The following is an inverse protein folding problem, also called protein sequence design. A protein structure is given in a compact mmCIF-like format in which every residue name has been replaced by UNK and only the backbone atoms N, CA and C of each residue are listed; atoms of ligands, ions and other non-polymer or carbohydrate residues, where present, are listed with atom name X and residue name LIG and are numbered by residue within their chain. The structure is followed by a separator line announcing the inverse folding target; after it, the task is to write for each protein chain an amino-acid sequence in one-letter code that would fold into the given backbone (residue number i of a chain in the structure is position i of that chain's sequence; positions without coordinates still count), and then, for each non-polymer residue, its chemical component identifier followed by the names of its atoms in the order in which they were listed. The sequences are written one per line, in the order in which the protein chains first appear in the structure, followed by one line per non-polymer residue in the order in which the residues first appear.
data_IF_509308077822
#
_entry.id   IF_509308077822
#
_cell.length_a   1.000
_cell.length_b   1.000
_cell.length_c   1.000
_cell.angle_alpha   90.00
_cell.angle_beta   90.00
_cell.angle_gamma   90.00
#
_symmetry.space_group_name_H-M   'P 1'
#
loop_
_entity.id
_entity.type
_entity.pdbx_description
1 polymer ?
#
# COMPACT_ATOMS: atom_id res chain seq x y z
N UNK A 1 15.73 14.80 -17.05
CA UNK A 1 15.37 13.46 -17.59
C UNK A 1 14.00 12.98 -18.81
N UNK A 2 14.03 12.39 -19.91
CA UNK A 2 12.24 12.14 -20.23
C UNK A 2 11.56 11.82 -19.51
N UNK A 3 10.43 12.20 -20.07
CA UNK A 3 9.27 11.46 -19.01
C UNK A 3 9.53 9.85 -19.56
N UNK A 4 9.64 9.69 -20.73
CA UNK A 4 9.60 8.10 -21.30
C UNK A 4 10.69 7.38 -20.19
N UNK A 5 11.95 7.96 -20.22
CA UNK A 5 12.99 7.38 -19.56
C UNK A 5 12.40 7.23 -18.27
N UNK A 6 12.08 8.04 -17.24
CA UNK A 6 11.14 7.64 -15.79
C UNK A 6 10.10 6.67 -15.65
N UNK A 7 9.15 6.94 -16.55
CA UNK A 7 8.57 5.35 -16.56
C UNK A 7 8.94 4.28 -16.51
N UNK A 8 9.67 4.27 -18.01
CA UNK A 8 11.09 3.23 -18.10
C UNK A 8 11.15 2.46 -16.51
N UNK A 9 11.90 3.42 -15.68
CA UNK A 9 12.66 3.36 -14.45
C UNK A 9 11.66 3.22 -13.32
N UNK A 10 10.14 3.66 -13.24
CA UNK A 10 9.39 3.13 -12.73
C UNK A 10 8.93 1.96 -12.56
N UNK A 11 8.87 1.09 -13.73
CA UNK A 11 8.46 -0.45 -14.43
C UNK A 11 9.92 -1.02 -14.38
N UNK A 12 11.18 -0.42 -13.93
CA UNK A 12 11.93 -1.73 -13.71
C UNK A 12 11.98 -2.43 -11.92
N UNK A 13 12.26 -3.56 -12.37
CA UNK A 13 11.88 -4.60 -11.34
C UNK A 13 10.85 -4.70 -10.88
N UNK A 14 9.51 -3.90 -11.09
CA UNK A 14 8.39 -4.09 -10.14
C UNK A 14 7.65 -5.40 -10.13
N UNK A 15 7.11 -5.91 -9.38
CA UNK A 15 6.10 -7.16 -9.88
C UNK A 15 5.13 -7.23 -10.92
N UNK A 16 5.16 -8.61 -11.59
CA UNK A 16 4.52 -8.36 -12.40
C UNK A 16 3.19 -9.59 -12.14
N UNK A 17 1.97 -8.84 -12.06
CA UNK A 17 0.42 -9.95 -11.37
C UNK A 17 0.42 -10.37 -13.01
N UNK A 18 -0.92 -11.63 -12.74
CA UNK A 18 -1.43 -12.05 -13.83
C UNK A 18 -2.42 -11.36 -13.41
N UNK A 19 -3.38 -11.05 -15.07
CA UNK A 19 -4.84 -10.34 -15.22
C UNK A 19 -5.53 -11.41 -16.19
N UNK A 20 -6.56 -12.37 -15.37
CA UNK A 20 -7.45 -13.14 -16.09
C UNK A 20 -8.58 -13.75 -14.70
N UNK A 21 -9.57 -13.72 -15.64
CA UNK A 21 -10.74 -14.25 -14.69
C UNK A 21 -10.81 -15.17 -13.31
N UNK A 22 -9.19 -15.55 -13.20
CA UNK A 22 -8.92 -15.64 -11.76
C UNK A 22 -8.75 -15.48 -10.35
N UNK A 23 -7.96 -13.81 -11.45
CA UNK A 23 -7.30 -12.98 -10.38
C UNK A 23 -8.18 -11.79 -10.06
N UNK A 24 -8.25 -11.19 -9.11
CA UNK A 24 -9.64 -10.29 -8.29
C UNK A 24 -8.72 -9.31 -7.73
N UNK A 25 -8.57 -7.92 -8.02
CA UNK A 25 -7.70 -6.85 -7.73
C UNK A 25 -8.40 -5.49 -6.78
N UNK A 26 -8.25 -5.17 -6.02
CA UNK A 26 -8.58 -3.88 -5.18
C UNK A 26 -7.91 -2.93 -5.09
N UNK A 27 -7.79 -1.78 -5.61
CA UNK A 27 -7.13 -1.00 -5.84
C UNK A 27 -7.43 0.32 -5.39
N UNK A 28 -6.35 0.39 -4.07
CA UNK A 28 -6.43 1.94 -3.26
C UNK A 28 -6.16 2.76 -3.61
N UNK A 29 -5.65 4.17 -3.44
CA UNK A 29 -4.91 4.87 -2.89
C UNK A 29 -5.19 6.48 -2.50
N UNK A 30 -4.59 7.43 -2.40
CA UNK A 30 -4.31 9.02 -1.68
C UNK A 30 -5.56 8.47 -0.49
N UNK A 31 -5.25 7.20 0.68
CA UNK A 31 -5.68 7.03 2.05
C UNK A 31 -5.01 8.36 3.06
N UNK A 32 -4.05 8.86 3.20
CA UNK A 32 -3.46 9.74 3.62
C UNK A 32 -3.45 9.31 5.36
N UNK A 33 -3.33 7.91 5.61
CA UNK A 33 -3.33 7.64 7.15
C UNK A 33 -2.57 8.27 8.46
N UNK A 34 -3.20 9.14 8.83
CA UNK A 34 -2.12 10.15 9.76
C UNK A 34 -2.31 10.06 11.14
N UNK A 35 -2.12 10.67 11.85
CA UNK A 35 -1.71 10.81 13.56
C UNK A 35 -2.99 10.99 14.20
N UNK A 36 -3.88 11.39 13.76
CA UNK A 36 -5.42 11.45 14.25
C UNK A 36 -5.32 12.99 15.23
N UNK A 37 -4.52 13.54 14.35
CA UNK A 37 -4.85 15.13 14.63
C UNK A 37 -6.07 15.99 13.51
N UNK A 38 -5.94 17.35 13.30
CA UNK A 38 -6.71 17.81 12.54
C UNK A 38 -6.50 17.35 10.88
N UNK A 39 -5.50 16.98 10.23
CA UNK A 39 -4.75 17.41 9.17
C UNK A 39 -5.38 15.45 8.87
N UNK A 40 -5.52 14.71 9.93
CA UNK A 40 -5.92 13.24 9.47
C UNK A 40 -7.32 13.48 9.01
N UNK A 41 -7.67 13.37 6.95
CA UNK A 41 -8.83 13.73 7.17
C UNK A 41 -9.25 12.00 6.88
N UNK A 42 -8.57 10.89 6.87
CA UNK A 42 -9.04 9.32 6.30
C UNK A 42 -9.62 9.24 7.68
N UNK A 43 -9.21 9.92 9.03
CA UNK A 43 -9.97 8.94 10.27
C UNK A 43 -11.56 9.53 10.22
N UNK A 44 -12.14 10.21 9.03
CA UNK A 44 -13.54 10.31 8.79
C UNK A 44 -14.31 9.45 8.18
N UNK A 45 -13.02 8.42 7.20
CA UNK A 45 -13.39 7.58 6.22
C UNK A 45 -13.24 6.29 6.90
N UNK A 46 -12.30 6.07 7.42
CA UNK A 46 -11.79 4.89 8.24
C UNK A 46 -13.04 3.80 8.47
N UNK A 47 -13.91 4.21 8.83
CA UNK A 47 -15.53 3.04 8.80
C UNK A 47 -15.67 2.45 7.63
N UNK A 48 -15.83 3.34 6.24
CA UNK A 48 -16.24 2.71 5.59
C UNK A 48 -14.93 1.44 4.15
N UNK A 49 -13.30 2.46 4.75
CA UNK A 49 -12.58 1.39 4.27
C UNK A 49 -12.24 0.44 5.29
N UNK A 50 -12.81 0.56 6.47
CA UNK A 50 -12.38 -1.06 6.77
C UNK A 50 -13.73 -2.11 6.49
N UNK A 51 -14.91 -1.70 6.13
CA UNK A 51 -16.03 -2.23 5.84
C UNK A 51 -15.62 -2.64 4.03
N UNK A 52 -15.17 -2.20 3.49
CA UNK A 52 -14.49 -2.50 1.96
C UNK A 52 -13.21 -3.33 2.34
N UNK A 53 -12.32 -3.28 3.31
CA UNK A 53 -11.25 -4.22 3.71
C UNK A 53 -11.93 -5.72 3.60
N UNK A 54 -12.62 -5.90 4.71
CA UNK A 54 -13.31 -7.11 5.16
C UNK A 54 -13.65 -7.41 3.99
N UNK A 55 -14.62 -6.83 3.25
CA UNK A 55 -15.45 -7.09 1.96
C UNK A 55 -14.56 -7.97 0.85
N UNK A 56 -13.57 -6.76 0.46
CA UNK A 56 -12.60 -7.67 -0.50
C UNK A 56 -11.15 -8.60 -0.10
N UNK A 57 -11.43 -8.83 1.45
CA UNK A 57 -10.86 -9.89 2.04
C UNK A 57 -11.63 -11.11 1.73
N UNK A 58 -12.66 -10.93 2.61
CA UNK A 58 -13.38 -12.07 2.56
C UNK A 58 -13.80 -12.83 0.91
N UNK A 59 -13.82 -11.78 0.19
CA UNK A 59 -13.79 -12.39 -1.65
C UNK A 59 -12.94 -12.97 -2.09
N UNK A 60 -11.48 -12.54 -1.52
CA UNK A 60 -10.02 -13.44 -2.20
C UNK A 60 -9.46 -12.58 -2.97
N UNK A 61 -9.45 -11.07 -2.77
CA UNK A 61 -9.53 -9.84 -3.52
C UNK A 61 -7.88 -9.90 -3.33
N UNK A 62 -6.36 -9.37 -4.35
CA UNK A 62 -5.45 -9.01 -4.12
C UNK A 62 -5.92 -7.56 -3.64
N UNK A 63 -4.97 -6.76 -2.59
CA UNK A 63 -5.22 -5.82 -2.51
C UNK A 63 -3.89 -4.68 -2.97
N UNK A 64 -4.18 -3.87 -3.67
CA UNK A 64 -3.40 -2.71 -3.99
C UNK A 64 -3.07 -1.59 -3.55
N UNK A 65 -2.10 -1.42 -2.42
CA UNK A 65 -1.71 0.15 -2.08
C UNK A 65 -1.37 1.16 -3.35
N UNK A 66 -1.84 1.99 -3.91
CA UNK A 66 -1.08 2.66 -4.80
C UNK A 66 -1.06 4.03 -4.85
N UNK A 67 -0.17 3.81 -3.52
CA UNK A 67 0.74 5.12 -3.12
C UNK A 67 -0.18 6.01 -2.06
N UNK A 68 0.32 7.16 -1.31
CA UNK A 68 0.02 7.66 -0.56
C UNK A 68 -0.92 7.33 0.62
N UNK A 69 -0.51 6.10 1.05
CA UNK A 69 -1.22 5.12 2.01
C UNK A 69 -1.06 6.06 3.18
N UNK A 70 0.07 6.56 3.91
CA UNK A 70 -0.12 6.91 5.12
C UNK A 70 1.03 8.44 4.73
N UNK A 71 0.71 9.48 5.69
CA UNK A 71 1.30 10.77 5.63
C UNK A 71 1.80 10.93 6.54
N UNK A 72 3.31 10.55 5.57
CA UNK A 72 4.31 10.25 6.38
C UNK A 72 5.34 11.59 6.00
N UNK A 73 4.93 12.96 5.31
CA UNK A 73 5.18 13.79 4.84
C UNK A 73 5.41 15.09 5.75
N UNK A 74 4.11 14.98 6.33
CA UNK A 74 3.37 15.96 7.85
C UNK A 74 3.84 14.93 9.17
N UNK A 75 3.72 14.03 9.36
CA UNK A 75 3.50 13.05 10.26
C UNK A 75 5.24 11.72 10.56
N UNK A 76 5.90 12.22 11.01
CA UNK A 76 7.24 11.34 10.59
C UNK A 76 7.28 10.07 11.72
N UNK A 77 6.52 9.96 12.15
CA UNK A 77 6.39 8.73 13.10
C UNK A 77 5.14 7.82 12.45
N UNK A 78 5.77 6.95 11.93
CA UNK A 78 4.74 5.57 11.47
C UNK A 78 4.16 5.15 12.68
N UNK A 79 4.63 4.60 14.04
CA UNK A 79 3.93 4.64 15.08
C UNK A 79 2.93 4.82 15.56
N UNK A 80 2.85 6.31 15.78
CA UNK A 80 1.74 7.43 15.98
C UNK A 80 0.60 6.73 14.62
N UNK A 81 0.50 6.28 13.38
CA UNK A 81 -0.35 6.37 12.45
C UNK A 81 -0.57 4.98 12.55
N UNK A 82 0.31 3.80 13.13
CA UNK A 82 0.00 2.84 13.34
C UNK A 82 -0.96 2.86 14.42
N UNK A 83 -0.88 3.43 15.48
CA UNK A 83 -1.39 3.32 16.80
C UNK A 83 -3.11 3.91 16.42
N UNK A 84 -3.21 4.94 15.70
CA UNK A 84 -4.43 5.52 15.78
C UNK A 84 -5.61 4.80 14.46
N UNK A 85 -5.12 4.21 13.20
CA UNK A 85 -5.00 3.40 12.52
C UNK A 85 -4.72 2.21 12.69
N UNK A 86 -4.99 1.55 13.86
CA UNK A 86 -4.62 0.21 14.37
C UNK A 86 -5.42 -0.85 13.59
N UNK A 87 -6.73 -0.99 13.77
CA UNK A 87 -7.25 -1.69 13.02
C UNK A 87 -7.41 -1.57 11.71
N UNK A 88 -7.22 -0.51 10.91
CA UNK A 88 -7.19 -0.81 9.21
C UNK A 88 -5.65 -1.55 8.84
N UNK A 89 -4.74 -1.63 9.73
CA UNK A 89 -3.63 -2.45 9.84
C UNK A 89 -3.41 -3.86 10.08
N UNK A 90 -4.88 -4.27 10.82
CA UNK A 90 -5.28 -5.59 11.32
C UNK A 90 -5.36 -5.80 10.22
N UNK A 91 -6.35 -5.53 9.56
CA UNK A 91 -7.14 -6.24 8.20
C UNK A 91 -6.15 -6.19 7.14
N UNK A 92 -5.43 -5.10 6.74
CA UNK A 92 -4.30 -5.13 5.83
C UNK A 92 -3.50 -6.14 5.75
N UNK A 93 -2.37 -6.68 7.30
CA UNK A 93 -2.04 -7.68 8.16
C UNK A 93 -2.76 -9.22 7.29
N UNK A 94 -3.85 -9.50 6.94
CA UNK A 94 -4.20 -9.87 6.63
C UNK A 94 -4.61 -10.45 5.35
N UNK A 95 -4.24 -9.58 4.54
CA UNK A 95 -3.64 -9.40 3.27
C UNK A 95 -2.46 -10.05 3.08
N UNK A 96 -1.62 -9.30 3.89
CA UNK A 96 -0.12 -9.71 3.50
C UNK A 96 -0.07 -10.82 4.42
N UNK A 97 -0.72 -11.75 4.89
CA UNK A 97 -0.25 -12.94 4.99
C UNK A 97 -0.72 -14.45 4.44
N UNK A 98 -1.70 -13.53 3.79
CA UNK A 98 -2.19 -14.62 2.62
C UNK A 98 -1.56 -14.07 0.96
N UNK A 99 -0.10 -13.64 1.07
CA UNK A 99 0.38 -13.09 -0.25
C UNK A 99 -0.41 -12.38 -0.93
N UNK A 100 -1.24 -11.55 -0.57
CA UNK A 100 -2.11 -10.30 -1.42
C UNK A 100 -2.02 -9.41 -1.09
N UNK A 101 -1.04 -8.47 -0.81
CA UNK A 101 -0.66 -7.33 -0.38
C UNK A 101 0.26 -7.12 -1.47
N UNK A 102 -0.22 -5.85 -2.17
CA UNK A 102 1.28 -5.39 -2.94
C UNK A 102 1.04 -3.37 -2.74
N UNK A 103 2.29 -3.35 -2.45
CA UNK A 103 2.03 -1.73 -1.77
C UNK A 103 3.23 -0.98 -2.66
N UNK A 104 2.31 -0.26 -3.48
CA UNK A 104 2.96 1.64 -4.07
C UNK A 104 3.70 2.52 -3.23
N UNK A 105 4.83 3.25 -3.42
CA UNK A 105 4.81 4.24 -3.25
C UNK A 105 4.60 5.71 -3.46
N UNK A 106 3.97 6.35 -2.96
CA UNK A 106 3.75 7.79 -3.10
C UNK A 106 4.43 8.64 -2.76
N UNK A 107 4.40 10.23 -2.78
CA UNK A 107 5.27 11.13 -2.88
C UNK A 107 4.90 11.65 -1.23
N UNK A 108 4.31 11.35 -0.49
CA UNK A 108 3.69 11.49 0.81
C UNK A 108 4.28 10.38 1.97
N UNK A 109 4.57 9.07 1.38
CA UNK A 109 5.42 7.76 2.02
C UNK A 109 6.30 7.28 1.27
N UNK A 110 6.91 8.31 0.63
CA UNK A 110 8.19 7.76 -0.16
C UNK A 110 9.53 7.06 0.61
N UNK A 111 9.62 7.85 1.73
CA UNK A 111 10.20 7.22 2.76
C UNK A 111 10.65 5.71 2.83
N UNK A 112 9.24 5.05 2.49
CA UNK A 112 8.29 3.41 2.62
C UNK A 112 9.73 2.66 1.57
N UNK A 113 10.03 3.46 0.11
CA UNK A 113 11.13 3.49 -0.35
C UNK A 113 12.55 2.45 -0.44
N UNK A 114 12.93 3.20 0.94
CA UNK A 114 13.94 2.48 2.36
C UNK A 114 13.94 1.27 2.68
N UNK A 115 14.89 0.18 2.43
CA UNK A 115 14.04 -1.19 3.18
C UNK A 115 14.54 -1.00 4.18
N UNK A 116 15.30 -0.14 4.65
CA UNK A 116 15.80 0.78 6.53
C UNK A 116 14.59 0.79 7.18
N UNK A 117 13.80 1.36 6.44
CA UNK A 117 12.90 2.32 7.22
C UNK A 117 11.75 1.00 7.45
N UNK A 118 11.04 0.16 5.97
CA UNK A 118 10.30 -1.01 6.76
C UNK A 118 10.78 -1.60 7.76
N UNK A 119 12.05 -2.29 7.52
CA UNK A 119 12.42 -2.91 8.41
C UNK A 119 12.80 -2.85 9.96
N UNK A 120 12.61 -1.65 10.12
CA UNK A 120 12.53 -1.18 11.47
C UNK A 120 10.92 -0.53 12.01
N UNK A 121 9.73 -0.54 11.30
CA UNK A 121 8.79 0.66 11.12
C UNK A 121 7.66 -0.25 11.23
N UNK A 122 7.86 -1.02 10.00
CA UNK A 122 6.36 -1.71 9.84
C UNK A 122 6.70 -3.58 10.03
N UNK A 123 7.40 -3.67 10.67
CA UNK A 123 8.06 -5.60 11.36
C UNK A 123 6.59 -5.66 12.40
N UNK A 124 6.56 -5.04 13.07
CA UNK A 124 5.48 -5.10 14.16
C UNK A 124 4.77 -3.98 14.37
N UNK A 125 3.53 -4.64 15.01
CA UNK A 125 2.68 -4.00 15.59
C UNK A 125 1.79 -4.07 16.74
N UNK A 126 1.03 -3.26 17.69
CA UNK A 126 0.17 -3.56 18.80
C UNK A 126 -1.16 -4.01 18.37
N UNK A 127 -1.10 -4.99 18.25
CA UNK A 127 -3.17 -5.16 17.95
C UNK A 127 -3.91 -4.84 19.48
N UNK A 128 -4.78 -4.15 18.75
CA UNK A 128 -5.80 -3.79 19.59
C UNK A 128 -6.63 -4.59 19.47
N UNK A 129 -7.52 -5.27 19.25
CA UNK A 129 -8.44 -6.52 18.80
C UNK A 129 -7.27 -7.61 19.62
N UNK A 130 -6.19 -7.98 19.81
CA UNK A 130 -5.61 -9.42 20.39
C UNK A 130 -4.60 -9.04 21.39
N UNK A 131 -4.94 -7.59 22.10
CA UNK A 131 -3.78 -7.02 22.95
C UNK A 131 -2.19 -7.96 23.53
N UNK A 132 -1.98 -7.82 21.68
CA UNK A 132 -0.59 -7.92 21.80
C UNK A 132 0.33 -7.84 20.54
N UNK A 133 2.03 -7.73 20.34
CA UNK A 133 2.45 -7.40 19.36
C UNK A 133 2.10 -8.32 18.37
N UNK A 134 1.91 -7.88 17.26
CA UNK A 134 2.16 -8.67 16.27
C UNK A 134 2.90 -8.33 14.85
N UNK A 135 3.12 -9.68 14.02
CA UNK A 135 3.42 -8.95 12.77
C UNK A 135 2.94 -8.39 11.79
N UNK A 136 4.00 -7.16 11.49
CA UNK A 136 2.46 -6.35 10.34
C UNK A 136 3.40 -6.63 9.03
N UNK A 137 4.04 -6.45 8.56
CA UNK A 137 4.75 -6.87 7.07
C UNK A 137 5.92 -6.96 7.00
N UNK A 138 6.36 -8.10 7.88
CA UNK A 138 7.72 -8.47 7.80
C UNK A 138 8.50 -8.53 6.05
N UNK A 139 9.80 -8.13 5.89
CA UNK A 139 9.91 -8.23 5.24
C UNK A 139 9.37 -7.75 3.55
N UNK A 140 8.49 -6.93 3.73
CA UNK A 140 7.69 -6.15 2.63
C UNK A 140 8.54 -5.08 1.98
N UNK A 141 8.37 -5.25 0.54
CA UNK A 141 8.47 -4.59 -0.09
C UNK A 141 7.42 -3.52 -0.80
N UNK A 142 8.14 -2.39 -0.70
CA UNK A 142 7.20 -1.35 -1.21
C UNK A 142 8.06 -0.86 -3.32
N UNK A 143 6.70 -1.04 -3.63
CA UNK A 143 7.21 -1.10 -5.38
C UNK A 143 7.24 0.52 -5.93
N UNK A 144 7.65 0.84 -7.00
CA UNK A 144 7.62 2.26 -7.91
C UNK A 144 6.32 2.00 -8.47
N UNK A 145 5.73 0.92 -8.43
CA UNK A 145 4.61 0.57 -9.63
C UNK A 145 4.64 -1.03 -9.49
N UNK A 146 3.62 -1.96 -10.25
CA UNK A 146 2.99 -3.22 -10.66
C UNK A 146 2.83 -3.12 -12.03
N UNK A 147 2.74 -3.94 -12.45
CA UNK A 147 2.55 -4.55 -14.05
C UNK A 147 1.21 -5.84 -13.75
N UNK A 148 -0.08 -5.31 -14.27
CA UNK A 148 -0.92 -6.69 -14.66
C UNK A 148 -1.08 -7.27 -15.93
N UNK A 149 0.02 -8.18 -16.18
CA UNK A 149 -0.16 -8.89 -17.61
C UNK A 149 -1.06 -9.90 -17.75
N UNK A 150 -1.68 -9.97 -18.90
CA UNK A 150 -2.68 -10.83 -19.27
C UNK A 150 -2.32 -11.82 -20.54
N UNK A 151 -1.61 -12.86 -20.15
CA UNK A 151 -1.21 -13.42 -21.27
C UNK A 151 -1.53 -14.25 -22.36
N UNK A 152 -2.85 -14.36 -21.88
CA UNK A 152 -3.76 -14.50 -23.45
C UNK A 152 -3.90 -13.89 -24.52
N UNK A 153 -4.37 -12.33 -24.01
CA UNK A 153 -4.34 -11.36 -25.14
C UNK A 153 -2.88 -10.67 -25.31
N UNK A 154 -1.95 -11.04 -24.57
CA UNK A 154 -0.45 -10.53 -24.80
C UNK A 154 -0.26 -8.81 -24.29
N UNK A 155 -1.11 -8.62 -23.78
CA UNK A 155 -1.34 -6.66 -22.87
C UNK A 155 -0.83 -6.69 -21.97
N UNK A 156 -0.76 -5.83 -21.40
CA UNK A 156 -0.10 -4.99 -19.66
C UNK A 156 -0.77 -3.81 -19.61
N UNK A 157 -1.27 -4.10 -18.13
CA UNK A 157 -1.80 -2.51 -17.61
C UNK A 157 -0.75 -2.19 -16.32
N UNK A 158 0.10 -0.92 -16.92
CA UNK A 158 0.96 -0.31 -15.60
C UNK A 158 -0.08 0.51 -14.74
N UNK A 159 0.46 0.13 -13.55
CA UNK A 159 0.29 0.45 -12.13
C UNK A 159 1.02 1.52 -11.44
N UNK A 160 0.93 2.41 -11.52
CA UNK A 160 2.25 3.61 -10.07
C UNK A 160 1.20 4.82 -10.21
N UNK A 161 1.92 5.03 -8.74
CA UNK A 161 1.13 6.79 -8.58
C UNK A 161 1.76 7.81 -9.58
N UNK A 162 0.77 8.67 -9.43
CA UNK A 162 1.44 9.84 -10.15
C UNK A 162 2.18 10.73 -10.25
N UNK A 163 3.27 10.78 -8.99
CA UNK A 163 4.44 11.50 -8.70
C UNK A 163 5.58 10.62 -9.63
N UNK A 164 5.20 9.32 -10.07
CA UNK A 164 6.30 9.04 -10.62
C UNK A 164 6.66 9.54 -12.44
N UNK A 165 5.23 10.02 -12.60
CA UNK A 165 5.13 10.70 -14.23
C UNK A 165 5.34 12.24 -13.96
N UNK A 166 5.15 12.76 -12.76
CA UNK A 166 4.94 13.98 -12.76
C UNK A 166 6.56 14.75 -12.78
N UNK A 167 6.87 15.89 -13.61
CA UNK A 167 7.82 16.67 -13.45
C UNK A 167 7.72 17.34 -11.80
N UNK A 168 8.55 17.16 -11.29
CA UNK A 168 8.92 18.09 -9.71
C UNK A 168 10.18 18.89 -10.16
#
# INVERSE_FOLDING_TARGET
MSYQKRLDQAFENVPVLPLDDNHKYVVFSDCHRGSGNNNDNFIKNEHLYLAALRHYNRMQYTYVELGDGDELWENRKMEQILEVHNRAFEQLALFYRDDRLYMVYGNHDMVKKNASFCNKKCQLFYSVTKQCHEPLFPNVSFYSGLILRNYEKNTDIYITHVHQASLM
#
